data_IF_133877699344
#
_entry.id   IF_133877699344
#
_cell.length_a   1.000
_cell.length_b   1.000
_cell.length_c   1.000
_cell.angle_alpha   90.00
_cell.angle_beta   90.00
_cell.angle_gamma   90.00
#
_symmetry.space_group_name_H-M   'P 1'
#
loop_
_entity.id
_entity.type
_entity.pdbx_description
1 polymer ?
#
# COMPACT_ATOMS: atom_id res chain seq x y z
N UNK A 1 10.79 10.61 31.56
CA UNK A 1 10.73 9.68 30.32
C UNK A 1 12.00 9.63 29.62
N UNK A 2 12.54 8.70 28.85
CA UNK A 2 13.82 9.03 27.66
C UNK A 2 13.12 9.57 26.22
N UNK A 3 13.55 10.65 26.00
CA UNK A 3 13.85 10.83 24.29
C UNK A 3 14.27 10.34 23.87
N UNK A 4 13.74 9.61 22.38
CA UNK A 4 15.14 9.01 21.43
C UNK A 4 14.52 10.14 20.19
N UNK A 5 15.56 10.26 19.65
CA UNK A 5 15.12 10.83 17.99
C UNK A 5 15.74 10.00 17.30
N UNK A 6 14.98 9.52 16.09
CA UNK A 6 15.24 8.53 14.99
C UNK A 6 15.82 9.83 13.76
N UNK A 7 16.80 9.27 13.40
CA UNK A 7 16.85 10.45 12.02
C UNK A 7 16.53 9.85 10.88
N UNK A 8 15.63 10.30 9.90
CA UNK A 8 15.20 9.88 8.44
C UNK A 8 16.27 9.86 7.52
N UNK A 9 17.55 9.99 7.74
CA UNK A 9 18.73 9.96 6.75
C UNK A 9 18.51 11.09 5.49
N UNK A 10 17.45 11.79 5.82
CA UNK A 10 16.67 12.50 4.34
C UNK A 10 17.67 14.47 4.71
N UNK A 11 18.01 14.88 3.64
CA UNK A 11 19.00 16.15 3.57
C UNK A 11 17.70 17.50 3.28
N UNK A 12 16.77 17.17 2.74
CA UNK A 12 16.09 18.03 1.91
C UNK A 12 15.77 17.64 0.50
N UNK A 13 16.88 16.83 -0.02
CA UNK A 13 17.19 16.99 -1.15
C UNK A 13 17.70 15.40 -1.66
N UNK A 14 18.04 14.45 -0.73
CA UNK A 14 18.65 13.13 -1.02
C UNK A 14 18.94 12.34 0.33
N UNK A 15 18.80 11.21 0.61
CA UNK A 15 19.23 10.27 1.89
C UNK A 15 21.04 10.37 2.11
N UNK A 16 21.31 11.31 2.73
CA UNK A 16 22.68 11.41 3.15
C UNK A 16 23.23 11.17 4.62
N UNK A 17 22.69 10.44 5.25
CA UNK A 17 22.63 9.42 6.26
C UNK A 17 22.07 8.48 6.67
N UNK A 18 22.59 7.75 8.07
CA UNK A 18 21.63 6.49 8.41
C UNK A 18 20.20 6.71 8.51
N UNK A 19 19.28 5.91 7.97
CA UNK A 19 17.46 5.91 7.76
C UNK A 19 16.91 4.92 9.11
N UNK A 20 17.46 6.00 10.18
CA UNK A 20 16.97 5.07 11.36
C UNK A 20 15.57 4.87 11.60
N UNK A 21 15.26 5.98 11.72
CA UNK A 21 13.18 6.30 11.17
C UNK A 21 12.59 5.21 10.45
N UNK A 22 13.38 4.84 9.79
CA UNK A 22 12.51 3.69 8.91
C UNK A 22 11.59 2.60 9.30
N UNK A 23 12.40 1.61 10.10
CA UNK A 23 11.72 0.68 10.72
C UNK A 23 10.89 1.37 11.81
N UNK A 24 10.57 2.60 12.22
CA UNK A 24 9.84 2.86 12.94
C UNK A 24 8.68 3.03 11.85
N UNK A 25 8.63 3.98 11.11
CA UNK A 25 7.81 4.50 9.88
C UNK A 25 6.80 3.63 9.82
N UNK A 26 7.55 2.14 9.15
CA UNK A 26 6.94 0.91 8.93
C UNK A 26 6.03 0.42 9.82
N UNK A 27 6.51 0.44 11.15
CA UNK A 27 5.91 -0.46 12.47
C UNK A 27 5.02 0.68 13.20
N UNK A 28 4.54 1.80 12.79
CA UNK A 28 3.74 2.89 13.07
C UNK A 28 2.72 2.96 12.02
N UNK A 29 2.42 2.63 11.03
CA UNK A 29 1.87 2.20 9.98
C UNK A 29 0.69 1.15 10.36
N UNK A 30 1.19 -0.23 10.33
CA UNK A 30 1.12 -1.35 10.80
C UNK A 30 0.11 -1.68 12.27
N UNK A 31 0.86 -0.39 12.86
CA UNK A 31 0.23 -0.61 14.63
C UNK A 31 -0.97 0.27 14.11
N UNK A 32 -1.11 1.52 13.22
CA UNK A 32 -2.55 1.80 13.14
C UNK A 32 -3.15 0.99 12.08
N UNK A 33 -3.10 0.07 11.40
CA UNK A 33 -3.79 -0.92 10.98
C UNK A 33 -4.50 -1.82 11.68
N UNK A 34 -3.27 -2.55 12.73
CA UNK A 34 -3.96 -3.56 13.84
C UNK A 34 -5.19 -2.90 14.44
N UNK A 35 -4.99 -1.49 14.94
CA UNK A 35 -5.47 -0.56 16.00
C UNK A 35 -6.91 -0.12 15.23
N UNK A 36 -7.17 0.39 13.96
CA UNK A 36 -8.52 0.32 13.71
C UNK A 36 -9.01 -1.45 13.38
N UNK A 37 -8.52 -2.47 13.66
CA UNK A 37 -9.16 -4.12 13.38
C UNK A 37 -9.60 -4.00 15.20
N UNK A 38 -8.58 -3.59 15.68
CA UNK A 38 -8.91 -3.63 17.12
C UNK A 38 -9.73 -3.42 17.45
N UNK A 39 -9.91 -1.99 17.53
CA UNK A 39 -11.37 -0.92 16.99
C UNK A 39 -12.74 -1.78 17.24
N UNK A 40 -12.82 -2.49 15.84
CA UNK A 40 -13.98 -2.94 15.62
C UNK A 40 -14.39 -4.48 16.12
N UNK A 41 -13.20 -5.57 16.65
CA UNK A 41 -13.54 -6.55 17.48
C UNK A 41 -11.78 -6.40 17.98
N UNK A 42 -11.98 -6.13 19.65
CA UNK A 42 -10.83 -6.52 20.59
C UNK A 42 -9.96 -7.61 20.70
N UNK A 43 -11.11 -8.64 20.21
CA UNK A 43 -10.37 -10.12 20.61
C UNK A 43 -9.46 -10.77 19.24
N UNK A 44 -9.64 -9.96 18.06
CA UNK A 44 -8.39 -10.25 17.42
C UNK A 44 -6.73 -10.39 17.72
N UNK A 45 -6.59 -11.47 17.63
CA UNK A 45 -5.26 -12.36 17.32
C UNK A 45 -3.96 -12.26 16.55
N UNK A 46 -3.59 -11.17 15.72
CA UNK A 46 -2.62 -11.01 14.91
C UNK A 46 -1.76 -11.92 15.10
N UNK A 47 -1.38 -13.13 14.09
CA UNK A 47 -0.05 -14.05 13.72
C UNK A 47 0.73 -13.03 13.67
N UNK A 48 1.90 -13.73 13.86
CA UNK A 48 3.41 -13.26 13.18
C UNK A 48 3.52 -12.85 12.37
N UNK A 49 4.16 -11.63 11.52
CA UNK A 49 4.67 -10.76 10.60
C UNK A 49 5.92 -10.63 10.67
N UNK A 50 6.52 -11.12 9.58
CA UNK A 50 7.79 -10.79 10.06
C UNK A 50 8.33 -9.62 8.47
N UNK A 51 8.70 -8.49 8.89
CA UNK A 51 8.73 -7.02 8.13
C UNK A 51 10.55 -7.19 7.64
N UNK A 52 10.72 -7.49 6.59
CA UNK A 52 11.86 -7.14 5.91
C UNK A 52 12.10 -5.46 4.96
N UNK A 53 12.67 -5.07 6.02
CA UNK A 53 13.20 -3.96 5.40
C UNK A 53 14.65 -3.65 5.17
N UNK A 54 14.78 -3.02 4.00
CA UNK A 54 16.78 -3.13 4.02
C UNK A 54 16.96 -1.69 2.85
N UNK A 55 17.80 -0.72 2.69
CA UNK A 55 18.64 0.27 1.82
C UNK A 55 19.03 -0.51 0.56
N UNK A 56 19.16 -1.87 0.63
CA UNK A 56 19.26 -2.59 -0.75
C UNK A 56 18.14 -3.17 -1.09
N UNK A 57 17.33 -3.31 -0.88
CA UNK A 57 16.05 -3.42 -0.90
C UNK A 57 15.29 -3.10 -1.85
N UNK A 58 15.90 -3.27 -3.60
CA UNK A 58 15.36 -2.25 -4.92
C UNK A 58 13.92 -3.24 -5.96
N UNK A 59 13.71 -2.74 -6.47
CA UNK A 59 12.76 -3.23 -7.29
C UNK A 59 13.43 -3.95 -9.11
N UNK A 60 13.93 -4.95 -8.33
CA UNK A 60 14.45 -5.87 -9.17
C UNK A 60 14.59 -7.25 -9.06
N UNK A 61 14.37 -8.14 -10.21
CA UNK A 61 13.82 -9.47 -10.47
C UNK A 61 15.70 -10.30 -9.94
N UNK A 62 15.42 -11.10 -9.06
CA UNK A 62 16.54 -11.78 -8.66
C UNK A 62 16.30 -12.27 -7.15
N UNK A 63 17.20 -12.58 -6.66
CA UNK A 63 17.44 -13.03 -5.07
C UNK A 63 16.97 -12.03 -3.70
N UNK A 64 15.78 -12.38 -2.87
CA UNK A 64 15.36 -11.82 -1.95
C UNK A 64 16.60 -11.19 -1.16
N UNK A 65 17.13 -12.48 -0.61
CA UNK A 65 18.52 -12.01 0.27
C UNK A 65 19.76 -11.73 -0.04
N UNK A 66 19.67 -10.61 -1.20
CA UNK A 66 20.96 -9.96 -1.41
C UNK A 66 19.96 -8.87 -2.12
N UNK A 67 18.60 -8.74 -1.77
CA UNK A 67 17.38 -7.38 -2.00
C UNK A 67 16.77 -7.17 -3.09
N UNK A 68 16.99 -8.45 -3.99
CA UNK A 68 16.31 -8.16 -5.23
C UNK A 68 14.72 -8.49 -4.81
N UNK A 69 13.73 -7.80 -4.85
CA UNK A 69 12.61 -8.02 -4.31
C UNK A 69 11.38 -7.65 -5.35
N UNK A 70 11.58 -7.12 -6.36
CA UNK A 70 10.82 -6.62 -7.24
C UNK A 70 10.16 -5.56 -7.05
N UNK A 71 9.52 -5.60 -6.20
CA UNK A 71 8.25 -4.58 -5.42
C UNK A 71 7.90 -5.05 -4.25
N UNK A 72 7.78 -3.58 -3.51
CA UNK A 72 7.03 -3.87 -1.89
C UNK A 72 5.83 -4.83 -2.11
N UNK A 73 5.89 -6.37 -1.34
CA UNK A 73 4.87 -6.96 -1.03
C UNK A 73 4.37 -7.84 0.17
N UNK A 74 3.43 -7.97 0.55
CA UNK A 74 3.28 -9.32 1.25
C UNK A 74 3.31 -10.91 0.51
N UNK A 75 4.14 -12.05 1.24
CA UNK A 75 4.14 -12.99 0.72
C UNK A 75 3.51 -13.69 1.69
N UNK A 76 2.69 -15.35 1.14
CA UNK A 76 1.93 -15.60 2.07
C UNK A 76 2.60 -16.68 3.32
N UNK A 77 3.98 -16.73 3.10
CA UNK A 77 4.19 -17.22 4.57
C UNK A 77 4.86 -16.64 5.55
N UNK A 78 3.96 -15.13 5.48
CA UNK A 78 3.95 -14.44 6.58
C UNK A 78 5.20 -13.46 6.78
N UNK A 79 5.67 -12.95 5.16
CA UNK A 79 6.56 -12.13 5.56
C UNK A 79 6.50 -10.34 4.05
N UNK A 80 6.58 -9.80 5.02
CA UNK A 80 6.09 -8.43 4.12
C UNK A 80 7.96 -7.89 3.40
N UNK A 81 7.68 -7.21 2.57
CA UNK A 81 8.80 -6.89 1.51
C UNK A 81 8.71 -5.23 1.44
N UNK A 82 9.89 -4.66 2.31
CA UNK A 82 9.71 -3.34 1.61
C UNK A 82 10.90 -2.78 0.96
N UNK A 83 10.51 -1.77 -0.05
CA UNK A 83 11.45 -1.11 -1.02
C UNK A 83 12.17 -0.23 0.57
N UNK A 84 13.62 0.06 -0.23
CA UNK A 84 14.06 0.79 0.61
C UNK A 84 15.43 1.41 -0.69
N UNK A 85 15.40 1.27 -1.97
CA UNK A 85 16.97 1.77 -2.53
C UNK A 85 16.65 2.86 -2.93
N UNK A 86 17.63 3.58 -2.46
CA UNK A 86 17.46 4.93 -2.42
C UNK A 86 17.56 5.95 -4.05
N UNK A 87 16.99 6.50 -4.55
CA UNK A 87 17.11 7.22 -6.16
C UNK A 87 16.25 6.22 -7.10
N UNK A 88 15.97 4.84 -6.47
CA UNK A 88 15.18 4.07 -7.40
C UNK A 88 14.09 3.78 -6.90
N UNK A 89 13.51 3.42 -5.54
CA UNK A 89 12.09 3.21 -5.22
C UNK A 89 12.17 3.04 -3.56
N UNK A 90 11.39 3.83 -2.59
CA UNK A 90 12.02 3.52 -1.43
C UNK A 90 10.50 3.71 -0.56
N UNK A 91 9.90 2.54 -0.06
CA UNK A 91 8.27 2.88 0.53
C UNK A 91 8.69 3.07 2.46
N UNK A 92 9.65 2.98 2.52
CA UNK A 92 9.64 2.41 4.41
C UNK A 92 8.76 4.53 4.33
N UNK A 93 8.31 5.24 3.62
CA UNK A 93 7.42 6.37 4.73
C UNK A 93 6.44 6.47 3.35
N UNK A 94 5.76 5.73 2.49
CA UNK A 94 5.23 5.18 1.64
C UNK A 94 4.23 4.54 2.33
N UNK A 95 3.11 5.39 3.27
CA UNK A 95 2.53 4.38 4.37
C UNK A 95 1.02 3.78 3.77
N UNK A 96 0.98 4.55 2.46
CA UNK A 96 -0.24 3.47 1.64
C UNK A 96 0.17 2.01 0.77
N UNK A 97 1.16 1.95 0.59
CA UNK A 97 2.12 1.33 -0.14
C UNK A 97 1.97 -0.12 1.39
N UNK A 98 2.57 0.49 2.57
CA UNK A 98 3.17 -0.02 3.72
C UNK A 98 1.22 -0.84 4.19
N UNK A 99 0.59 -0.08 4.20
CA UNK A 99 -0.74 -0.20 4.66
C UNK A 99 -1.57 -1.13 3.85
N UNK A 100 -1.38 -0.94 2.57
CA UNK A 100 -1.82 -1.59 1.28
C UNK A 100 -1.21 -3.33 1.12
N UNK A 101 0.01 -3.46 1.53
CA UNK A 101 0.64 -4.48 1.73
C UNK A 101 0.22 -5.22 3.15
N UNK A 102 -0.08 -4.66 4.08
CA UNK A 102 -0.74 -5.08 5.62
C UNK A 102 -1.88 -5.64 5.09
N UNK A 103 -2.30 -5.16 4.12
CA UNK A 103 -4.10 -5.24 3.73
C UNK A 103 -3.93 -6.68 3.11
N UNK A 104 -3.19 -7.74 2.18
CA UNK A 104 -2.65 -8.66 1.93
C UNK A 104 -2.17 -9.67 2.99
N UNK A 105 -1.99 -9.19 4.12
CA UNK A 105 -1.40 -10.18 5.27
C UNK A 105 -2.89 -10.24 6.11
N UNK A 106 -3.70 -9.17 6.14
CA UNK A 106 -4.91 -9.27 6.61
C UNK A 106 -6.09 -10.13 6.10
N UNK A 107 -5.78 -10.19 4.73
CA UNK A 107 -6.79 -10.93 3.83
C UNK A 107 -6.41 -12.21 4.59
N UNK A 108 -5.14 -12.53 4.07
CA UNK A 108 -4.67 -13.73 4.33
C UNK A 108 -4.81 -14.53 5.97
N UNK A 109 -4.90 -14.12 6.87
CA UNK A 109 -5.34 -14.33 7.71
C UNK A 109 -6.73 -14.67 8.69
N UNK A 110 -7.39 -13.60 7.94
CA UNK A 110 -8.51 -13.34 8.47
C UNK A 110 -9.54 -12.95 8.01
N UNK A 111 -9.67 -13.68 6.84
CA UNK A 111 -10.59 -13.38 5.34
C UNK A 111 -10.50 -14.69 4.74
N UNK A 112 -11.07 -14.81 3.09
CA UNK A 112 -10.70 -15.68 2.11
C UNK A 112 -10.06 -14.95 1.05
N UNK A 113 -8.74 -15.57 1.37
CA UNK A 113 -7.58 -14.57 -0.14
C UNK A 113 -8.27 -15.77 -1.26
N UNK A 114 -9.03 -15.54 -2.24
CA UNK A 114 -8.59 -16.49 -3.06
C UNK A 114 -7.77 -16.06 -4.60
N UNK A 115 -6.86 -15.19 -4.18
CA UNK A 115 -6.31 -14.42 -5.71
C UNK A 115 -5.62 -15.59 -5.75
N UNK A 116 -5.28 -15.59 -7.29
CA UNK A 116 -4.48 -16.49 -8.14
C UNK A 116 -3.05 -15.74 -8.39
N UNK A 117 -2.71 -14.45 -7.45
CA UNK A 117 -1.59 -13.71 -7.95
C UNK A 117 -1.09 -13.53 -9.18
N UNK A 118 -0.03 -12.35 -9.83
CA UNK A 118 0.42 -12.32 -10.70
C UNK A 118 0.88 -10.63 -10.75
N UNK A 119 0.83 -10.29 -11.83
CA UNK A 119 1.79 -9.19 -12.17
C UNK A 119 0.33 -8.51 -12.55
N UNK A 120 0.28 -7.28 -12.00
CA UNK A 120 -0.71 -6.55 -12.11
C UNK A 120 -0.33 -4.91 -12.13
N UNK A 121 -1.73 -3.77 -12.66
CA UNK A 121 -1.33 -2.72 -12.56
C UNK A 121 -2.37 -1.60 -12.75
N UNK A 122 -2.75 -0.70 -12.68
CA UNK A 122 -3.69 0.62 -12.80
C UNK A 122 -4.07 0.30 -14.33
N UNK A 123 -5.46 -0.06 -15.04
CA UNK A 123 -6.32 -0.04 -16.41
C UNK A 123 -5.83 -1.79 -16.50
N UNK A 124 -5.22 -2.54 -16.27
CA UNK A 124 -5.04 -3.98 -16.87
C UNK A 124 -6.51 -4.34 -16.42
N UNK A 125 -7.16 -5.24 -16.83
CA UNK A 125 -8.00 -6.66 -16.82
C UNK A 125 -7.42 -7.52 -15.87
N UNK A 126 -8.04 -7.68 -14.81
CA UNK A 126 -7.86 -8.82 -13.63
C UNK A 126 -8.34 -9.98 -14.10
N UNK A 127 -7.73 -11.02 -13.32
CA UNK A 127 -8.89 -12.00 -12.56
C UNK A 127 -9.51 -11.20 -11.57
N UNK A 128 -11.02 -11.48 -11.28
CA UNK A 128 -11.47 -10.77 -10.28
C UNK A 128 -11.45 -10.81 -8.97
N UNK A 129 -10.66 -11.68 -8.55
CA UNK A 129 -10.51 -12.59 -7.21
C UNK A 129 -8.64 -11.54 -7.05
N UNK A 130 -7.96 -11.00 -8.19
CA UNK A 130 -6.90 -10.60 -8.08
C UNK A 130 -7.01 -9.18 -7.73
N UNK A 131 -8.41 -8.46 -8.71
CA UNK A 131 -8.78 -7.38 -8.48
C UNK A 131 -9.66 -6.66 -7.62
N UNK A 132 -10.43 -7.98 -6.65
CA UNK A 132 -10.55 -7.43 -5.52
C UNK A 132 -9.48 -7.67 -4.22
N UNK A 133 -8.78 -8.23 -4.31
CA UNK A 133 -7.42 -7.78 -3.47
C UNK A 133 -7.01 -7.50 -3.22
N UNK A 134 -6.37 -6.28 -4.79
CA UNK A 134 -5.79 -4.91 -4.68
C UNK A 134 -6.25 -3.85 -4.61
N UNK A 135 -7.47 -4.08 -5.29
CA UNK A 135 -8.97 -2.98 -4.69
C UNK A 135 -8.66 -3.05 -3.13
N UNK A 136 -8.85 -3.71 -2.88
CA UNK A 136 -9.27 -3.98 -0.80
C UNK A 136 -7.94 -3.26 -0.15
N UNK A 137 -6.46 -4.33 -0.81
CA UNK A 137 -5.27 -3.21 -0.30
C UNK A 137 -5.52 -1.57 -0.29
N UNK A 138 -5.59 -1.33 -1.49
CA UNK A 138 -5.92 0.06 -1.61
C UNK A 138 -6.86 0.63 -1.21
N UNK A 139 -7.85 0.32 -0.55
CA UNK A 139 -9.31 1.15 0.17
C UNK A 139 -8.75 0.91 1.67
N UNK A 140 -8.12 -0.14 2.29
CA UNK A 140 -7.94 -0.64 3.24
C UNK A 140 -6.75 0.40 4.01
N UNK A 141 -5.99 0.95 3.00
CA UNK A 141 -4.73 2.19 2.82
C UNK A 141 -5.35 3.28 3.26
N UNK A 142 -5.81 3.93 2.77
CA UNK A 142 -7.21 4.57 2.56
C UNK A 142 -7.64 5.20 4.14
N UNK A 143 -8.34 3.97 4.22
CA UNK A 143 -9.22 4.02 5.72
C UNK A 143 -8.34 3.54 7.13
N UNK A 144 -7.10 2.84 7.08
CA UNK A 144 -5.86 3.10 7.86
C UNK A 144 -5.40 4.50 8.15
N UNK A 145 -5.09 5.07 7.02
CA UNK A 145 -4.27 6.33 6.85
C UNK A 145 -5.81 7.52 7.39
N UNK A 146 -6.64 7.50 6.71
CA UNK A 146 -7.72 8.08 6.90
C UNK A 146 -7.51 9.18 5.73
N UNK A 147 -6.88 9.27 5.11
CA UNK A 147 -6.52 9.64 3.77
C UNK A 147 -6.90 9.21 2.12
N UNK A 148 -7.49 9.75 1.34
CA UNK A 148 -7.71 8.79 -0.08
C UNK A 148 -7.03 9.18 -0.96
N UNK A 149 -5.73 9.74 -0.33
CA UNK A 149 -4.67 10.01 -1.58
C UNK A 149 -3.77 8.98 -1.42
N UNK A 150 -3.86 8.06 -1.82
CA UNK A 150 -2.36 6.78 -2.48
C UNK A 150 -1.10 7.37 -3.45
N UNK A 151 -0.43 7.61 -2.02
CA UNK A 151 0.67 8.05 -3.29
C UNK A 151 1.85 7.13 -2.94
N UNK A 152 2.35 6.73 -4.23
CA UNK A 152 4.03 6.22 -3.80
C UNK A 152 4.90 6.81 -4.40
N UNK A 153 6.00 6.80 -3.95
CA UNK A 153 7.15 7.72 -4.56
C UNK A 153 8.52 7.04 -5.19
N UNK A 154 9.07 7.16 -5.78
CA UNK A 154 10.09 6.99 -6.35
C UNK A 154 11.02 7.96 -7.37
N UNK A 155 11.93 6.98 -7.85
CA UNK A 155 13.10 7.79 -8.89
C UNK A 155 14.62 8.53 -8.57
N UNK A 156 14.67 9.32 -8.88
CA UNK A 156 15.59 10.12 -8.44
C UNK A 156 15.35 10.95 -7.40
N UNK A 157 15.89 11.05 -6.14
CA UNK A 157 15.60 11.74 -5.19
C UNK A 157 14.45 11.61 -4.43
N UNK A 158 13.93 10.84 -4.65
CA UNK A 158 12.44 10.42 -4.60
C UNK A 158 11.54 11.66 -5.22
N UNK A 159 11.97 11.96 -6.42
CA UNK A 159 11.17 12.93 -6.96
C UNK A 159 9.94 12.89 -7.59
N UNK A 160 9.60 11.82 -7.90
CA UNK A 160 8.70 11.03 -9.02
C UNK A 160 7.74 10.41 -7.94
N UNK A 161 6.04 10.85 -8.69
CA UNK A 161 5.36 10.19 -8.09
C UNK A 161 4.92 9.03 -8.74
N UNK A 162 5.54 7.89 -8.78
CA UNK A 162 5.14 6.19 -9.29
C UNK A 162 4.29 5.75 -9.48
N UNK A 163 3.24 6.01 -8.60
CA UNK A 163 1.90 5.85 -8.91
C UNK A 163 0.57 6.83 -7.47
N UNK A 164 -0.26 7.77 -8.35
CA UNK A 164 -0.52 8.36 -7.58
C UNK A 164 -2.29 8.37 -7.57
N UNK A 165 -3.05 7.90 -6.81
CA UNK A 165 -4.54 7.29 -6.88
C UNK A 165 -5.14 8.45 -5.66
N UNK A 166 -6.68 9.10 -6.37
CA UNK A 166 -7.69 9.27 -5.43
C UNK A 166 -8.01 7.84 -5.38
N UNK A 167 -8.49 7.27 -3.97
CA UNK A 167 -9.34 6.22 -3.72
C UNK A 167 -10.67 6.59 -4.01
N UNK A 168 -11.55 7.75 -3.69
CA UNK A 168 -12.85 8.06 -3.58
C UNK A 168 -13.47 8.60 -4.95
N UNK A 169 -12.36 9.24 -6.14
CA UNK A 169 -12.59 9.41 -7.45
C UNK A 169 -13.44 8.04 -7.87
N UNK A 170 -15.12 8.62 -8.18
CA UNK A 170 -15.60 7.98 -9.33
C UNK A 170 -15.41 7.93 -10.75
N UNK A 171 -14.25 7.02 -10.66
CA UNK A 171 -13.36 6.76 -11.84
C UNK A 171 -14.76 6.05 -12.81
N UNK A 172 -15.83 5.75 -12.68
CA UNK A 172 -16.82 4.83 -13.32
C UNK A 172 -17.40 5.81 -13.81
N UNK A 173 -17.43 7.14 -13.44
CA UNK A 173 -18.25 7.65 -14.70
C UNK A 173 -17.40 9.04 -15.41
N UNK A 174 -15.53 9.41 -14.91
CA UNK A 174 -15.01 9.85 -15.63
C UNK A 174 -14.04 9.05 -16.42
N UNK A 175 -14.95 9.40 -17.99
CA UNK A 175 -14.51 8.29 -19.24
C UNK A 175 -13.18 9.47 -19.31
N UNK A 176 -13.31 10.62 -18.99
CA UNK A 176 -11.83 11.54 -19.27
C UNK A 176 -10.39 11.64 -18.86
N UNK A 177 -10.13 10.70 -17.64
CA UNK A 177 -9.36 11.26 -16.83
C UNK A 177 -8.30 9.85 -15.89
N UNK A 178 -8.91 8.78 -16.36
CA UNK A 178 -8.62 7.87 -15.99
C UNK A 178 -6.77 8.37 -16.18
N UNK A 179 -6.02 8.16 -15.54
CA UNK A 179 -4.69 8.52 -15.60
C UNK A 179 -3.73 6.79 -16.54
N UNK A 180 -4.22 5.99 -15.55
CA UNK A 180 -3.88 4.52 -16.52
C UNK A 180 -4.70 4.00 -17.40
N UNK A 181 -5.32 4.91 -18.37
CA UNK A 181 -5.91 4.43 -19.24
C UNK A 181 -7.27 3.17 -19.03
N UNK A 182 -8.07 2.89 -17.67
CA UNK A 182 -8.97 1.61 -17.83
C UNK A 182 -10.01 1.81 -18.41
N UNK A 183 -10.12 1.41 -19.36
CA UNK A 183 -11.48 1.73 -20.27
C UNK A 183 -12.56 1.13 -19.79
N UNK A 184 -12.56 -0.51 -18.47
CA UNK A 184 -13.54 -0.80 -18.24
C UNK A 184 -13.53 -0.76 -17.02
N UNK A 185 -14.81 -0.53 -16.33
CA UNK A 185 -15.21 -0.81 -15.06
C UNK A 185 -15.68 -2.22 -14.52
N UNK A 186 -15.70 -2.57 -13.99
CA UNK A 186 -15.77 -3.89 -13.38
C UNK A 186 -15.08 -4.39 -12.02
N UNK A 187 -15.52 -5.66 -12.14
CA UNK A 187 -15.29 -6.88 -11.55
C UNK A 187 -13.77 -7.04 -11.50
N UNK A 188 -13.30 -7.10 -12.76
CA UNK A 188 -12.03 -7.28 -13.25
C UNK A 188 -10.72 -5.94 -13.01
N UNK A 189 -11.54 -4.89 -12.83
CA UNK A 189 -10.59 -3.77 -12.64
C UNK A 189 -10.12 -3.32 -11.27
N UNK A 190 -9.08 -3.08 -10.51
CA UNK A 190 -9.18 -2.99 -9.14
C UNK A 190 -9.32 -1.73 -8.43
N UNK A 191 -9.35 -0.72 -9.41
CA UNK A 191 -9.83 0.71 -9.17
C UNK A 191 -11.28 0.94 -9.31
N UNK A 192 -12.12 0.21 -9.59
CA UNK A 192 -13.39 -0.22 -9.26
C UNK A 192 -13.72 -0.35 -8.12
N UNK A 193 -12.68 -1.44 -7.91
CA UNK A 193 -12.82 -2.46 -6.13
C UNK A 193 -12.87 -1.55 -5.19
N UNK A 194 -11.67 -0.88 -5.26
CA UNK A 194 -11.14 -0.08 -4.11
C UNK A 194 -12.07 1.25 -3.99
N UNK A 195 -12.83 1.85 -5.40
CA UNK A 195 -13.66 2.86 -4.98
C UNK A 195 -14.71 2.62 -4.45
N UNK A 196 -15.27 1.27 -4.70
CA UNK A 196 -16.91 0.79 -4.04
C UNK A 196 -16.39 0.50 -2.27
N UNK A 197 -15.27 0.20 -2.24
CA UNK A 197 -15.15 -0.14 -0.89
C UNK A 197 -14.64 0.84 0.03
N UNK A 198 -13.66 1.85 -0.60
CA UNK A 198 -13.54 3.43 -0.37
C UNK A 198 -15.07 3.87 0.47
N UNK A 199 -16.02 4.55 -0.63
CA UNK A 199 -17.45 4.73 -0.64
C UNK A 199 -17.89 4.22 0.23
N UNK A 200 -17.82 2.71 0.97
CA UNK A 200 -18.63 2.17 1.78
C UNK A 200 -17.85 2.49 3.16
N UNK A 201 -17.13 3.14 3.52
CA UNK A 201 -16.10 2.79 4.51
C UNK A 201 -16.70 5.07 4.69
N UNK A 202 -16.31 5.85 4.13
CA UNK A 202 -16.55 7.15 4.08
C UNK A 202 -18.06 7.37 4.35
N UNK A 203 -18.58 8.41 4.63
CA UNK A 203 -19.82 9.18 5.07
C UNK A 203 -19.58 10.61 5.23
N UNK A 204 -18.96 11.65 4.24
CA UNK A 204 -18.64 12.69 4.26
C UNK A 204 -19.63 14.09 3.65
N UNK A 205 -20.04 15.03 4.18
CA UNK A 205 -20.98 16.04 3.68
C UNK A 205 -20.21 16.33 1.76
N UNK A 206 -19.25 15.61 1.38
CA UNK A 206 -18.43 16.22 0.37
C UNK A 206 -18.16 14.79 -0.47
N UNK A 207 -18.64 13.41 0.05
CA UNK A 207 -18.99 12.06 -0.22
C UNK A 207 -19.91 12.52 -1.72
N UNK A 208 -19.55 11.90 -2.83
CA UNK A 208 -19.74 11.94 -4.21
C UNK A 208 -20.35 10.64 -4.51
N UNK A 209 -21.00 9.68 -3.71
CA UNK A 209 -21.51 8.36 -3.67
C UNK A 209 -22.48 8.84 -4.53
N UNK A 210 -22.80 8.07 -5.76
CA UNK A 210 -23.36 8.13 -6.43
C UNK A 210 -23.73 6.88 -7.25
N UNK A 211 -24.17 5.60 -6.05
CA UNK A 211 -24.30 4.37 -6.34
C UNK A 211 -25.52 4.59 -6.63
#
# INVERSE_FOLDING_TARGET
AQSFNANSGWNGASYSGTRVAAPFAILDVIYKAQQMVLAADSSVVFPQLLVNWSINNKPAPGNLATGDIETSHFNPNGQLYILGAANNDTDEYDTHVIAHEWGHYFEANFSRSDSVGGSHGGGDILDPTVAFGEGFGNALSGMVMNDPLYIDTGGLSQANVDNDMNLEADSILDTNTNIFGDPLDGFYAETSIQEVLYDLYDSGASDDDTI
#
